data_IF_276016700416
#
_entry.id   IF_276016700416
#
_cell.length_a   1.000
_cell.length_b   1.000
_cell.length_c   1.000
_cell.angle_alpha   90.00
_cell.angle_beta   90.00
_cell.angle_gamma   90.00
#
_symmetry.space_group_name_H-M   'P 1'
#
loop_
_entity.id
_entity.type
_entity.pdbx_description
1 polymer ?
#
# COMPACT_ATOMS: atom_id res chain seq x y z
N UNK A 1 -44.53 -48.64 42.05
CA UNK A 1 -43.28 -48.52 43.04
C UNK A 1 -42.50 -48.02 41.45
N UNK A 2 -41.95 -47.14 41.32
CA UNK A 2 -41.37 -46.91 40.53
C UNK A 2 -39.02 -47.14 40.45
N UNK A 3 -38.69 -47.81 40.16
CA UNK A 3 -37.03 -48.06 40.84
C UNK A 3 -36.64 -46.73 40.06
N UNK A 4 -36.14 -46.35 40.66
CA UNK A 4 -35.05 -45.33 39.98
C UNK A 4 -33.16 -45.88 40.33
N UNK A 5 -33.13 -45.62 38.79
CA UNK A 5 -32.04 -46.48 38.82
C UNK A 5 -31.00 -45.71 39.03
N UNK A 6 -29.76 -46.30 40.33
CA UNK A 6 -28.65 -45.22 40.26
C UNK A 6 -27.92 -44.92 39.24
N UNK A 7 -27.85 -43.95 38.18
CA UNK A 7 -27.36 -43.66 36.84
C UNK A 7 -25.66 -43.54 38.23
N UNK A 8 -24.50 -44.51 37.40
CA UNK A 8 -23.47 -44.13 37.81
C UNK A 8 -22.81 -43.42 37.25
N UNK A 9 -21.88 -42.26 38.00
CA UNK A 9 -21.39 -41.05 37.66
C UNK A 9 -19.95 -41.15 37.39
N UNK A 10 -19.22 -40.53 36.21
CA UNK A 10 -18.25 -41.16 35.83
C UNK A 10 -17.14 -40.82 36.23
N UNK A 11 -16.51 -41.17 36.75
CA UNK A 11 -15.47 -40.92 38.10
C UNK A 11 -14.48 -39.49 37.25
N UNK A 12 -14.39 -38.19 37.83
CA UNK A 12 -13.69 -37.00 37.31
C UNK A 12 -12.12 -37.37 37.45
N UNK A 13 -11.44 -36.37 37.11
CA UNK A 13 -10.14 -36.28 37.58
C UNK A 13 -9.49 -36.85 38.88
N UNK A 14 -8.62 -37.20 38.75
CA UNK A 14 -7.89 -37.84 40.06
C UNK A 14 -7.30 -36.78 41.11
N UNK A 15 -7.18 -36.04 42.13
CA UNK A 15 -7.07 -35.17 42.85
C UNK A 15 -5.49 -35.38 43.58
N UNK A 16 -4.85 -34.77 42.91
CA UNK A 16 -3.10 -34.66 43.07
C UNK A 16 -3.01 -34.52 44.72
N UNK A 17 -3.15 -35.44 45.50
CA UNK A 17 -2.98 -36.15 47.26
C UNK A 17 -1.31 -36.14 47.60
N UNK A 18 -0.99 -35.36 47.35
CA UNK A 18 1.01 -35.18 48.09
C UNK A 18 1.08 -35.88 49.20
N UNK A 19 1.76 -37.02 49.50
CA UNK A 19 1.91 -37.63 50.67
C UNK A 19 2.76 -37.14 50.87
N UNK A 20 2.87 -36.96 52.56
CA UNK A 20 3.82 -36.70 53.50
C UNK A 20 5.10 -37.73 53.64
N UNK A 21 6.42 -37.71 53.32
CA UNK A 21 7.31 -38.55 53.44
C UNK A 21 7.58 -39.04 54.79
N UNK A 22 6.91 -38.61 55.78
CA UNK A 22 6.88 -39.15 57.48
C UNK A 22 6.27 -40.35 57.57
N UNK A 23 5.56 -40.49 57.01
CA UNK A 23 4.66 -41.69 57.08
C UNK A 23 4.72 -43.01 56.22
N UNK A 24 5.76 -44.19 56.97
CA UNK A 24 5.73 -45.04 56.43
C UNK A 24 4.99 -46.99 56.43
N UNK A 25 4.05 -46.06 56.90
CA UNK A 25 2.66 -47.69 57.16
C UNK A 25 2.03 -47.52 55.84
N UNK A 26 1.90 -49.09 55.52
CA UNK A 26 1.63 -49.48 53.84
C UNK A 26 -0.02 -49.13 53.89
N UNK A 27 -0.72 -48.17 54.36
CA UNK A 27 -2.15 -47.64 54.18
C UNK A 27 -2.29 -46.37 54.60
N UNK A 28 -2.66 -45.06 53.25
CA UNK A 28 -2.23 -43.62 53.17
C UNK A 28 -3.84 -43.41 53.20
N UNK A 29 -4.74 -43.00 54.52
CA UNK A 29 -5.71 -42.46 55.09
C UNK A 29 -5.41 -41.03 54.90
N UNK A 30 -6.23 -40.75 53.57
CA UNK A 30 -6.55 -39.16 53.19
C UNK A 30 -7.63 -38.70 54.27
N UNK A 31 -7.26 -37.89 55.31
CA UNK A 31 -8.22 -36.92 55.99
C UNK A 31 -8.76 -35.94 55.38
N UNK A 32 -10.07 -35.74 55.43
CA UNK A 32 -10.79 -34.91 54.46
C UNK A 32 -10.75 -33.48 54.37
N UNK A 33 -9.44 -32.85 54.91
CA UNK A 33 -8.81 -31.34 54.95
C UNK A 33 -7.57 -31.53 53.69
N UNK A 34 -6.80 -32.95 53.28
CA UNK A 34 -6.15 -32.77 52.50
C UNK A 34 -6.91 -33.45 51.00
N UNK A 35 -8.45 -33.27 51.14
CA UNK A 35 -8.68 -33.39 49.85
C UNK A 35 -9.57 -31.85 49.51
N UNK A 36 -9.30 -31.46 50.49
CA UNK A 36 -10.39 -29.99 50.24
C UNK A 36 -8.76 -28.99 49.92
N UNK A 37 -7.36 -29.45 50.75
CA UNK A 37 -6.73 -27.92 50.06
C UNK A 37 -6.00 -28.87 48.66
N UNK A 38 -5.92 -30.34 47.84
CA UNK A 38 -5.68 -30.70 46.87
C UNK A 38 -6.86 -29.69 45.81
N UNK A 39 -7.88 -29.95 45.89
CA UNK A 39 -8.94 -28.71 45.21
C UNK A 39 -8.70 -27.56 44.91
N UNK A 40 -8.42 -26.83 46.23
CA UNK A 40 -7.82 -25.62 46.30
C UNK A 40 -6.54 -25.52 45.47
N UNK A 41 -5.65 -26.66 45.05
CA UNK A 41 -3.98 -25.99 44.37
C UNK A 41 -4.69 -26.36 42.58
N UNK A 42 -5.87 -27.32 42.94
CA UNK A 42 -6.43 -27.32 41.37
C UNK A 42 -6.64 -26.13 40.74
N UNK A 43 -8.02 -25.79 41.63
CA UNK A 43 -8.77 -24.65 41.40
C UNK A 43 -7.70 -23.32 40.88
N UNK A 44 -6.44 -23.17 41.76
CA UNK A 44 -5.54 -22.25 41.41
C UNK A 44 -4.95 -22.30 40.41
N UNK A 45 -3.85 -23.60 39.77
CA UNK A 45 -3.65 -24.16 38.67
C UNK A 45 -5.07 -24.12 37.53
N UNK A 46 -6.01 -24.23 37.27
CA UNK A 46 -6.99 -24.06 36.47
C UNK A 46 -7.08 -22.39 36.18
N UNK A 47 -7.10 -21.45 37.20
CA UNK A 47 -7.26 -20.12 36.93
C UNK A 47 -5.63 -19.34 36.02
N UNK A 48 -4.76 -19.84 36.87
CA UNK A 48 -3.04 -19.69 36.50
C UNK A 48 -2.64 -19.91 34.93
N UNK A 49 -3.49 -21.32 34.82
CA UNK A 49 -3.22 -21.97 33.24
C UNK A 49 -4.64 -20.96 32.34
N UNK A 50 -6.09 -20.70 32.64
CA UNK A 50 -6.68 -20.05 31.93
C UNK A 50 -6.18 -18.46 31.76
N UNK A 51 -5.46 -17.84 33.03
CA UNK A 51 -4.43 -16.15 33.08
C UNK A 51 -3.65 -16.80 31.98
N UNK A 52 -2.65 -17.65 31.62
CA UNK A 52 -1.43 -17.56 31.02
C UNK A 52 -1.93 -17.77 29.37
N UNK A 53 -3.12 -18.41 29.12
CA UNK A 53 -4.00 -19.02 27.91
C UNK A 53 -4.47 -17.83 27.36
N UNK A 54 -5.18 -16.73 28.60
CA UNK A 54 -5.38 -15.72 28.20
C UNK A 54 -3.87 -14.27 27.79
N UNK A 55 -2.84 -14.37 28.37
CA UNK A 55 -2.26 -13.30 28.06
C UNK A 55 -1.31 -14.31 26.94
N UNK A 56 -1.03 -14.91 26.64
CA UNK A 56 -0.03 -15.99 25.11
C UNK A 56 -1.44 -15.28 23.90
N UNK A 57 -2.81 -15.88 24.40
CA UNK A 57 -3.53 -14.89 23.22
C UNK A 57 -3.19 -13.70 22.83
N UNK A 58 -3.38 -12.78 24.01
CA UNK A 58 -2.98 -11.46 23.76
C UNK A 58 -1.96 -10.95 23.17
N UNK A 59 -0.32 -11.42 23.34
CA UNK A 59 0.56 -11.31 22.88
C UNK A 59 0.51 -11.89 21.85
N UNK A 60 0.12 -12.83 21.25
CA UNK A 60 0.10 -13.31 19.56
C UNK A 60 -0.71 -12.14 18.83
N UNK A 61 -1.41 -11.54 19.62
CA UNK A 61 -2.39 -10.61 18.66
C UNK A 61 -1.47 -9.64 18.90
N UNK A 62 -0.47 -8.67 19.41
CA UNK A 62 0.06 -7.71 19.46
C UNK A 62 1.12 -8.19 18.68
N UNK A 63 1.77 -9.28 18.70
CA UNK A 63 2.78 -9.96 17.50
C UNK A 63 2.02 -9.39 15.59
N UNK A 64 0.81 -9.83 15.47
CA UNK A 64 0.19 -10.14 14.43
C UNK A 64 0.27 -8.72 13.66
N UNK A 65 -0.74 -7.46 14.85
CA UNK A 65 -1.05 -6.50 14.39
C UNK A 65 0.98 -5.59 14.54
N UNK A 66 1.44 -6.01 14.97
CA UNK A 66 3.02 -5.20 14.58
C UNK A 66 3.51 -5.14 13.30
N UNK A 67 3.89 -7.03 12.82
CA UNK A 67 3.69 -7.71 11.67
C UNK A 67 3.36 -6.90 10.44
N UNK A 68 2.01 -7.13 10.80
CA UNK A 68 0.84 -5.89 9.67
C UNK A 68 1.56 -4.92 9.75
N UNK A 69 1.94 -3.97 10.34
CA UNK A 69 2.68 -2.61 10.62
C UNK A 69 3.52 -2.79 9.72
N UNK A 70 4.52 -3.25 10.04
CA UNK A 70 5.70 -3.61 9.24
C UNK A 70 5.53 -4.47 7.67
N UNK A 71 4.94 -4.49 7.71
CA UNK A 71 4.64 -5.25 6.05
C UNK A 71 3.83 -3.98 5.25
N UNK A 72 2.77 -2.75 5.99
CA UNK A 72 2.36 -2.05 5.31
C UNK A 72 3.21 -1.33 5.21
N UNK A 73 4.40 -1.11 6.28
CA UNK A 73 5.38 -0.14 5.81
C UNK A 73 6.51 -0.23 4.73
N UNK A 74 6.22 -1.75 4.23
CA UNK A 74 7.16 -2.18 3.54
C UNK A 74 7.37 -2.28 2.20
N UNK A 75 5.37 -2.28 2.27
CA UNK A 75 4.91 -1.94 1.03
C UNK A 75 5.08 -0.64 0.74
N UNK A 76 4.67 0.31 1.22
CA UNK A 76 5.06 1.61 1.31
C UNK A 76 6.58 2.02 0.58
N UNK A 77 7.91 1.68 1.55
CA UNK A 77 8.45 1.82 1.15
C UNK A 77 9.52 1.39 -0.33
N UNK A 78 8.87 0.02 -0.71
CA UNK A 78 8.74 0.16 -2.05
C UNK A 78 8.47 0.40 -3.24
N UNK A 79 6.59 0.72 -2.91
CA UNK A 79 5.92 1.89 -4.15
C UNK A 79 6.66 3.19 -3.84
N UNK A 80 7.44 3.81 -2.80
CA UNK A 80 7.97 5.15 -2.74
C UNK A 80 9.54 4.75 -3.92
N UNK A 81 10.33 3.96 -3.61
CA UNK A 81 11.73 3.51 -4.04
C UNK A 81 11.59 3.25 -5.73
N UNK A 82 10.05 2.31 -5.60
CA UNK A 82 9.88 2.51 -7.06
C UNK A 82 9.58 3.56 -8.18
N UNK A 83 8.63 4.72 -7.12
CA UNK A 83 8.01 5.69 -7.68
C UNK A 83 9.54 7.02 -7.85
N UNK A 84 10.39 6.65 -7.23
CA UNK A 84 11.25 7.48 -7.50
C UNK A 84 12.55 6.91 -8.24
N UNK A 85 12.63 5.57 -8.55
CA UNK A 85 13.29 5.56 -9.66
C UNK A 85 12.69 5.94 -10.86
N UNK A 86 11.36 5.84 -11.05
CA UNK A 86 10.91 6.07 -12.27
C UNK A 86 10.79 7.53 -12.28
N UNK A 87 10.67 8.55 -10.54
CA UNK A 87 10.99 9.94 -11.21
C UNK A 87 12.60 10.34 -11.74
N UNK A 88 13.34 9.19 -11.24
CA UNK A 88 14.94 9.73 -11.64
C UNK A 88 14.84 9.27 -13.26
N UNK A 89 14.65 7.86 -13.70
CA UNK A 89 14.94 7.67 -15.12
C UNK A 89 13.81 8.57 -16.16
N UNK A 90 13.32 9.20 -15.82
CA UNK A 90 12.41 10.23 -16.37
C UNK A 90 12.97 11.68 -15.76
N UNK A 91 14.02 11.95 -15.33
CA UNK A 91 14.81 12.86 -15.20
C UNK A 91 15.88 12.92 -16.02
N UNK A 92 16.94 12.01 -15.81
CA UNK A 92 17.97 11.27 -16.73
C UNK A 92 17.13 11.48 -17.94
N UNK A 93 16.40 11.09 -18.90
CA UNK A 93 15.70 10.88 -20.10
C UNK A 93 15.59 12.71 -20.30
N UNK A 94 15.18 13.75 -19.23
CA UNK A 94 14.78 15.09 -20.14
C UNK A 94 16.15 15.29 -20.15
N UNK A 95 16.84 15.30 -19.26
CA UNK A 95 18.64 15.97 -19.08
C UNK A 95 19.11 15.15 -20.18
N UNK A 96 19.11 14.61 -20.92
CA UNK A 96 20.03 13.67 -22.03
C UNK A 96 19.54 14.09 -22.91
N UNK A 97 17.74 14.97 -23.17
CA UNK A 97 17.20 15.21 -24.49
C UNK A 97 17.60 16.76 -24.14
N UNK A 98 18.07 17.38 -23.14
CA UNK A 98 18.56 18.82 -22.89
C UNK A 98 19.80 19.09 -22.97
N UNK A 99 20.49 18.34 -23.16
CA UNK A 99 22.37 17.83 -23.33
C UNK A 99 22.39 17.95 -24.56
N UNK A 100 21.20 17.26 -25.31
CA UNK A 100 21.40 17.06 -27.23
C UNK A 100 21.34 18.38 -27.72
N UNK A 101 19.91 19.20 -27.41
CA UNK A 101 19.58 20.33 -27.52
C UNK A 101 20.55 21.48 -27.17
N UNK A 102 21.33 21.74 -26.26
CA UNK A 102 22.38 22.50 -25.55
C UNK A 102 23.72 22.38 -26.93
N UNK A 103 23.91 21.39 -26.52
CA UNK A 103 24.94 20.33 -28.06
C UNK A 103 24.82 21.38 -29.54
N UNK A 104 23.48 20.89 -30.19
CA UNK A 104 23.24 21.14 -31.31
C UNK A 104 23.16 23.09 -31.79
N UNK A 105 22.54 23.54 -30.10
CA UNK A 105 22.66 25.09 -30.34
C UNK A 105 23.99 25.35 -30.56
N UNK A 106 24.76 24.85 -29.15
CA UNK A 106 25.78 25.65 -29.63
C UNK A 106 27.07 25.52 -30.84
N UNK A 107 26.41 23.74 -31.70
CA UNK A 107 27.43 24.10 -33.15
C UNK A 107 26.31 24.93 -34.00
N UNK A 108 25.00 25.38 -34.01
CA UNK A 108 24.33 25.99 -34.80
C UNK A 108 25.25 27.65 -34.63
N UNK A 109 25.03 28.18 -33.15
CA UNK A 109 25.94 29.43 -33.11
C UNK A 109 27.05 29.65 -33.54
N UNK A 110 27.92 28.28 -33.59
CA UNK A 110 29.26 28.33 -34.28
C UNK A 110 29.05 28.98 -35.71
N UNK A 111 28.40 28.51 -36.36
CA UNK A 111 28.22 27.87 -37.54
C UNK A 111 27.47 29.35 -37.98
N UNK A 112 26.90 29.80 -37.61
CA UNK A 112 25.95 30.79 -37.98
C UNK A 112 27.37 32.85 -37.51
N UNK A 113 28.12 32.42 -36.53
CA UNK A 113 28.82 33.29 -36.26
C UNK A 113 30.31 33.33 -37.28
N UNK A 114 30.25 32.26 -37.97
CA UNK A 114 30.97 31.87 -38.97
C UNK A 114 30.60 32.18 -40.86
N UNK A 115 29.38 32.62 -40.53
CA UNK A 115 28.59 32.80 -41.45
C UNK A 115 28.15 34.43 -41.87
N UNK A 116 28.57 35.06 -41.37
CA UNK A 116 28.60 36.50 -41.10
C UNK A 116 29.46 36.88 -41.95
N UNK A 117 29.85 36.29 -42.83
CA UNK A 117 31.12 37.37 -43.56
C UNK A 117 31.14 36.53 -45.40
N UNK A 118 29.91 37.61 -46.02
CA UNK A 118 29.68 37.68 -47.21
C UNK A 118 28.52 38.90 -47.33
N UNK A 119 29.44 40.23 -47.88
CA UNK A 119 28.40 41.08 -48.46
C UNK A 119 27.83 41.29 -49.59
N UNK A 120 26.46 40.60 -49.78
CA UNK A 120 26.05 40.25 -50.99
C UNK A 120 25.94 41.48 -51.46
N UNK A 121 26.46 42.09 -52.74
CA UNK A 121 26.38 43.21 -52.98
C UNK A 121 24.36 43.75 -53.54
N UNK A 122 24.36 44.45 -52.89
CA UNK A 122 23.18 45.36 -53.30
C UNK A 122 23.29 45.89 -54.68
N UNK A 123 22.59 44.89 -55.40
CA UNK A 123 21.80 45.14 -56.62
C UNK A 123 20.40 45.73 -56.81
N UNK A 124 19.61 46.84 -56.90
CA UNK A 124 18.86 47.76 -56.68
C UNK A 124 18.04 47.07 -57.86
N UNK A 125 16.42 47.24 -57.94
CA UNK A 125 15.04 47.11 -58.70
C UNK A 125 15.02 46.55 -59.75
N UNK A 126 13.63 45.56 -60.46
CA UNK A 126 12.78 46.37 -60.28
C UNK A 126 11.85 45.76 -60.34
N UNK A 127 10.31 45.90 -60.03
CA UNK A 127 8.93 45.52 -59.90
C UNK A 127 8.74 44.79 -61.43
N UNK A 128 7.40 43.74 -61.41
CA UNK A 128 6.76 43.42 -62.32
C UNK A 128 5.87 42.44 -61.37
N UNK A 129 4.71 43.85 -61.68
CA UNK A 129 3.51 43.01 -61.42
C UNK A 129 2.95 42.29 -62.42
N UNK A 130 1.74 41.44 -62.39
CA UNK A 130 0.75 40.56 -63.03
C UNK A 130 0.04 39.54 -62.70
N UNK A 131 -0.97 39.72 -61.83
CA UNK A 131 -2.38 39.06 -61.93
C UNK A 131 -2.78 38.07 -61.05
N UNK A 132 -3.47 37.74 -60.01
CA UNK A 132 -4.73 37.66 -60.08
C UNK A 132 -5.06 36.15 -59.94
N UNK A 133 -5.53 35.98 -58.44
CA UNK A 133 -6.24 34.72 -57.93
C UNK A 133 -7.30 34.91 -56.91
N UNK A 134 -8.43 34.96 -57.41
CA UNK A 134 -9.77 35.24 -56.72
C UNK A 134 -10.03 33.49 -56.40
N UNK A 135 -11.24 34.00 -55.14
CA UNK A 135 -11.75 32.73 -54.40
C UNK A 135 -11.54 31.67 -53.58
N UNK A 136 -12.04 31.51 -52.20
CA UNK A 136 -13.40 31.74 -52.22
C UNK A 136 -13.81 30.93 -50.83
N UNK A 137 -14.90 31.69 -49.89
CA UNK A 137 -15.83 30.77 -48.66
C UNK A 137 -14.94 30.11 -47.55
N UNK A 138 -15.34 30.11 -46.52
CA UNK A 138 -16.32 29.90 -46.34
C UNK A 138 -15.92 30.48 -44.75
N UNK A 139 -16.57 31.67 -44.55
CA UNK A 139 -16.62 31.11 -42.90
C UNK A 139 -17.87 30.08 -42.42
N UNK A 140 -17.82 29.23 -41.73
CA UNK A 140 -18.41 28.21 -41.48
C UNK A 140 -18.93 28.66 -39.54
N UNK A 141 -19.34 29.22 -39.35
CA UNK A 141 -19.89 29.78 -38.04
C UNK A 141 -19.56 27.96 -37.07
N UNK A 142 -18.62 28.21 -36.10
CA UNK A 142 -18.52 27.55 -35.47
C UNK A 142 -19.39 27.85 -34.02
N UNK A 143 -20.10 25.79 -34.07
CA UNK A 143 -21.37 26.10 -33.16
C UNK A 143 -20.51 26.11 -31.87
N UNK A 144 -20.45 26.92 -31.23
CA UNK A 144 -20.08 27.29 -29.63
C UNK A 144 -19.67 25.56 -29.01
N UNK A 145 -18.42 25.31 -28.63
CA UNK A 145 -18.60 24.14 -27.52
C UNK A 145 -19.24 24.09 -26.46
N UNK A 146 -19.86 23.07 -26.25
CA UNK A 146 -20.95 23.48 -25.27
C UNK A 146 -19.80 23.11 -23.83
N UNK A 147 -19.47 24.03 -23.16
CA UNK A 147 -18.83 24.14 -22.01
C UNK A 147 -19.55 24.83 -21.05
N UNK A 148 -19.14 24.06 -19.85
CA UNK A 148 -19.96 24.37 -18.48
C UNK A 148 -19.90 25.67 -17.87
N UNK A 149 -20.52 26.07 -16.88
CA UNK A 149 -20.40 27.10 -16.38
C UNK A 149 -18.73 27.17 -15.49
N UNK A 150 -18.23 26.55 -15.54
CA UNK A 150 -16.93 26.22 -14.93
C UNK A 150 -15.69 26.42 -16.38
N UNK A 151 -16.12 26.20 -17.47
CA UNK A 151 -15.22 26.59 -18.29
C UNK A 151 -14.30 25.02 -19.23
N UNK A 152 -15.19 24.19 -18.90
CA UNK A 152 -14.69 22.58 -19.39
C UNK A 152 -15.86 22.28 -20.27
N UNK A 153 -14.80 21.99 -21.55
CA UNK A 153 -15.60 21.03 -22.44
C UNK A 153 -16.29 20.08 -22.02
N UNK A 154 -17.30 19.16 -22.59
CA UNK A 154 -18.06 18.11 -22.34
C UNK A 154 -18.72 17.31 -23.79
N UNK A 155 -17.80 16.44 -23.76
CA UNK A 155 -17.76 15.12 -25.06
C UNK A 155 -19.36 14.19 -24.44
N UNK A 156 -20.43 14.77 -25.16
CA UNK A 156 -21.46 13.87 -24.78
C UNK A 156 -21.49 12.33 -25.79
N UNK A 157 -21.59 11.39 -24.93
CA UNK A 157 -21.00 10.04 -25.54
C UNK A 157 -22.29 9.81 -26.70
N UNK A 158 -21.88 9.08 -27.97
CA UNK A 158 -22.78 9.26 -28.84
C UNK A 158 -24.13 8.46 -28.49
N UNK A 159 -24.46 7.82 -27.77
CA UNK A 159 -25.43 7.24 -27.30
C UNK A 159 -26.49 8.38 -26.41
N UNK A 160 -26.31 9.39 -26.50
CA UNK A 160 -26.90 10.99 -25.94
C UNK A 160 -26.69 11.97 -26.93
N UNK A 161 -26.01 11.51 -28.51
CA UNK A 161 -26.05 12.66 -29.72
C UNK A 161 -27.55 12.34 -30.31
#
# INVERSE_FOLDING_TARGET
>A
MRQESCKHRKKGKALDLQQRQEYHGGSVFWSPRKLREARAREAVRERDETEEKLQKAWAKKQLELEEKRVERQRLKEMREVERAEKAAERARKVEAQHQKKSIQQAQQRKRKASQVLSPSNKRQKRAGAAHAGVQAGDELSATPAKVTSRGRNVNLPQKYR
#
